data_IF_103894183559
#
_entry.id   IF_103894183559
#
_cell.length_a   1.000
_cell.length_b   1.000
_cell.length_c   1.000
_cell.angle_alpha   90.00
_cell.angle_beta   90.00
_cell.angle_gamma   90.00
#
_symmetry.space_group_name_H-M   'P 1'
#
loop_
_entity.id
_entity.type
_entity.pdbx_description
1 polymer ?
#
# COMPACT_ATOMS: atom_id res chain seq x y z
N UNK A 1 -1.56 0.05 28.07
CA UNK A 1 -1.82 -0.47 26.41
C UNK A 1 -2.69 -1.85 26.31
N UNK A 2 -4.11 -2.04 26.65
CA UNK A 2 -5.25 -3.13 26.82
C UNK A 2 -5.06 -3.61 25.25
N UNK A 3 -5.58 -5.28 25.67
CA UNK A 3 -5.79 -5.80 24.67
C UNK A 3 -6.06 -5.30 23.36
N UNK A 4 -7.56 -4.86 23.30
CA UNK A 4 -8.20 -3.78 22.60
C UNK A 4 -7.44 -3.27 21.83
N UNK A 5 -6.36 -2.28 22.40
CA UNK A 5 -5.27 -1.21 21.72
C UNK A 5 -4.77 -1.75 21.23
N UNK A 6 -3.75 -2.86 21.48
CA UNK A 6 -3.21 -3.93 20.34
C UNK A 6 -4.20 -4.64 19.21
N UNK A 7 -4.72 -4.98 19.28
CA UNK A 7 -5.41 -5.71 17.90
C UNK A 7 -6.26 -4.53 17.19
N UNK A 8 -6.35 -3.28 17.60
CA UNK A 8 -6.99 -1.85 16.92
C UNK A 8 -5.49 -1.77 16.27
N UNK A 9 -4.27 -1.73 16.27
CA UNK A 9 -3.15 -1.72 16.01
C UNK A 9 -2.64 -2.72 15.06
N UNK A 10 -2.91 -3.79 15.11
CA UNK A 10 -2.52 -4.78 14.51
C UNK A 10 -3.92 -5.00 13.17
N UNK A 11 -5.23 -4.91 13.21
CA UNK A 11 -6.17 -4.56 12.46
C UNK A 11 -5.53 -3.10 11.58
N UNK A 12 -5.11 -2.34 11.75
CA UNK A 12 -4.84 -1.37 10.83
C UNK A 12 -3.34 -1.48 10.76
N UNK A 13 -2.10 -2.21 10.62
CA UNK A 13 -1.13 -3.03 10.11
C UNK A 13 -1.52 -3.69 8.97
N UNK A 14 -2.23 -4.76 9.48
CA UNK A 14 -2.94 -5.66 8.16
C UNK A 14 -3.88 -4.63 7.08
N UNK A 15 -4.76 -4.08 7.45
CA UNK A 15 -5.31 -3.16 6.11
C UNK A 15 -4.86 -2.23 5.44
N UNK A 16 -3.66 -1.60 5.95
CA UNK A 16 -2.28 -0.79 5.29
C UNK A 16 -1.90 -2.25 4.41
N UNK A 17 -1.24 -3.20 4.85
CA UNK A 17 -0.51 -3.92 3.92
C UNK A 17 -1.66 -4.48 2.81
N UNK A 18 -2.94 -5.12 3.24
CA UNK A 18 -3.67 -5.12 2.19
C UNK A 18 -3.93 -4.46 0.91
N UNK A 19 -4.17 -2.93 1.45
CA UNK A 19 -4.31 -1.33 0.63
C UNK A 19 -2.99 -1.64 -0.15
N UNK A 20 -1.71 -1.84 0.24
CA UNK A 20 -0.70 -1.68 -0.58
C UNK A 20 -0.67 -2.89 -1.77
N UNK A 21 -1.19 -4.01 -1.30
CA UNK A 21 -0.84 -5.04 -2.22
C UNK A 21 -2.00 -4.62 -3.27
N UNK A 22 -3.05 -4.27 -2.91
CA UNK A 22 -4.40 -3.98 -4.04
C UNK A 22 -3.47 -2.77 -4.92
N UNK A 23 -2.96 -1.80 -4.65
CA UNK A 23 -1.94 -0.96 -5.67
C UNK A 23 -0.81 -1.10 -5.80
N UNK A 24 -0.22 -2.32 -5.37
CA UNK A 24 1.21 -2.60 -6.54
C UNK A 24 0.35 -3.65 -7.39
N UNK A 25 -0.64 -4.48 -7.08
CA UNK A 25 -1.36 -5.44 -8.61
C UNK A 25 -2.24 -4.25 -9.38
N UNK A 26 -2.58 -3.07 -8.95
CA UNK A 26 -2.91 -1.84 -9.65
C UNK A 26 -1.74 -1.05 -10.90
N UNK A 27 -0.28 -1.00 -10.45
CA UNK A 27 0.39 -0.33 -11.02
C UNK A 27 1.09 -1.34 -11.71
N UNK A 28 1.42 -2.84 -11.62
CA UNK A 28 1.84 -3.67 -12.40
C UNK A 28 1.03 -3.86 -13.73
N UNK A 29 -0.21 -3.34 -13.19
CA UNK A 29 -1.45 -3.46 -14.50
C UNK A 29 -1.39 -2.17 -15.08
N UNK A 30 -1.33 -1.08 -14.89
CA UNK A 30 -1.04 -0.11 -15.31
C UNK A 30 -0.34 0.42 -16.55
N UNK A 31 -1.16 0.33 -17.66
CA UNK A 31 -0.12 0.49 -19.13
C UNK A 31 0.10 2.81 -19.01
N UNK A 32 -0.74 3.22 -18.81
CA UNK A 32 -0.46 5.17 -18.93
C UNK A 32 0.21 5.30 -17.77
N UNK A 33 1.18 5.79 -18.03
CA UNK A 33 2.44 6.57 -16.85
C UNK A 33 1.40 7.96 -15.93
N UNK A 34 -0.06 8.52 -16.38
CA UNK A 34 -0.59 9.58 -15.22
C UNK A 34 -1.31 8.45 -14.81
N UNK A 35 -1.52 7.21 -15.05
CA UNK A 35 -2.15 5.83 -13.78
C UNK A 35 -1.09 5.99 -13.10
N UNK A 36 -0.08 5.17 -13.68
CA UNK A 36 0.75 4.71 -12.32
C UNK A 36 1.14 6.39 -11.39
N UNK A 37 1.51 7.57 -11.77
CA UNK A 37 1.86 8.42 -10.76
C UNK A 37 0.57 8.83 -9.78
N UNK A 38 -1.19 8.66 -10.40
CA UNK A 38 -2.06 8.47 -9.20
C UNK A 38 -1.60 7.07 -8.36
N UNK A 39 -1.26 6.30 -9.26
CA UNK A 39 -1.46 5.17 -8.11
C UNK A 39 -0.19 5.45 -6.62
N UNK A 40 0.68 5.66 -7.37
CA UNK A 40 2.40 6.28 -6.53
C UNK A 40 1.88 7.22 -5.32
N UNK A 41 0.86 8.59 -6.07
CA UNK A 41 0.81 9.03 -4.76
C UNK A 41 -0.32 8.59 -3.47
N UNK A 42 -1.38 7.75 -3.90
CA UNK A 42 -1.91 7.58 -3.00
C UNK A 42 -1.09 6.25 -1.94
N UNK A 43 -0.24 5.48 -2.39
CA UNK A 43 0.24 4.61 -1.91
C UNK A 43 1.50 5.41 -0.99
N UNK A 44 1.99 6.77 -1.23
CA UNK A 44 2.75 7.67 -0.86
C UNK A 44 2.01 7.86 0.60
N UNK A 45 0.78 8.61 0.40
CA UNK A 45 -0.25 8.81 1.50
C UNK A 45 -0.64 7.63 2.83
N UNK A 46 -0.43 6.43 2.08
CA UNK A 46 -0.88 5.26 2.89
C UNK A 46 0.75 5.28 3.83
N UNK A 47 1.71 5.15 2.80
CA UNK A 47 3.02 4.35 3.55
C UNK A 47 4.53 5.08 2.93
N UNK A 48 4.94 6.46 2.99
CA UNK A 48 5.73 7.28 2.68
C UNK A 48 7.42 6.62 2.09
N UNK A 49 7.36 4.90 2.89
CA UNK A 49 8.17 4.55 2.56
C UNK A 49 8.49 3.01 1.56
N UNK A 50 6.77 3.06 1.07
CA UNK A 50 6.62 1.88 0.39
C UNK A 50 7.15 2.10 -1.11
N UNK A 51 7.79 1.04 -1.27
CA UNK A 51 8.35 1.05 -2.62
C UNK A 51 7.43 -0.06 -3.40
N UNK A 52 7.08 0.80 -4.87
CA UNK A 52 6.32 -0.10 -5.33
C UNK A 52 6.97 -0.12 -6.98
N UNK A 53 8.25 0.29 -7.10
CA UNK A 53 9.24 -0.49 -7.93
C UNK A 53 9.68 -1.95 -7.56
N UNK A 54 8.73 -2.81 -8.72
CA UNK A 54 8.69 -4.13 -9.05
C UNK A 54 10.27 -4.96 -8.72
N UNK A 55 10.10 -5.26 -7.42
CA UNK A 55 11.42 -6.60 -7.15
C UNK A 55 10.85 -7.59 -8.06
N UNK A 56 11.10 -7.68 -8.99
CA UNK A 56 10.96 -8.66 -10.44
C UNK A 56 11.87 -9.87 -9.84
N UNK A 57 11.33 -11.01 -8.64
CA UNK A 57 12.11 -12.44 -8.29
C UNK A 57 11.46 -13.40 -9.25
#
# INVERSE_FOLDING_TARGET
>A
MGRCQRQRELARRRKRGEQLKKYRVKYAKAKSQGEKEAITQKVFRISPFAVLEVAAK
#
